data_IF_527831440313
#
_entry.id   IF_527831440313
#
_cell.length_a   1.000
_cell.length_b   1.000
_cell.length_c   1.000
_cell.angle_alpha   90.00
_cell.angle_beta   90.00
_cell.angle_gamma   90.00
#
_symmetry.space_group_name_H-M   'P 1'
#
loop_
_entity.id
_entity.type
_entity.pdbx_description
1 polymer ?
#
# COMPACT_ATOMS: atom_id res chain seq x y z
N UNK A 1 -2.63 -20.15 -13.48
CA UNK A 1 -3.95 -20.26 -13.28
C UNK A 1 -4.05 -19.12 -11.85
N UNK A 2 -4.16 -17.61 -11.69
CA UNK A 2 -4.49 -17.15 -10.69
C UNK A 2 -5.78 -18.19 -9.95
N UNK A 3 -5.76 -18.02 -8.86
CA UNK A 3 -6.67 -19.08 -7.88
C UNK A 3 -7.87 -17.78 -7.75
N UNK A 4 -9.42 -18.25 -7.59
CA UNK A 4 -10.22 -17.67 -7.57
C UNK A 4 -10.13 -16.40 -6.40
N UNK A 5 -9.50 -17.34 -4.58
CA UNK A 5 -9.21 -16.79 -3.66
C UNK A 5 -7.80 -15.18 -4.00
N UNK A 6 -6.96 -15.52 -4.80
CA UNK A 6 -6.04 -14.52 -4.90
C UNK A 6 -6.47 -13.31 -5.33
N UNK A 7 -7.50 -13.42 -6.46
CA UNK A 7 -8.65 -12.36 -7.15
C UNK A 7 -9.44 -11.66 -5.65
N UNK A 8 -9.80 -12.19 -4.95
CA UNK A 8 -10.33 -12.15 -4.32
C UNK A 8 -9.80 -11.15 -2.88
N UNK A 9 -9.02 -11.69 -2.95
CA UNK A 9 -7.55 -11.32 -2.12
C UNK A 9 -7.35 -9.42 -2.31
N UNK A 10 -7.10 -9.07 -4.11
CA UNK A 10 -6.75 -7.71 -4.33
C UNK A 10 -8.07 -7.28 -4.05
N UNK A 11 -9.12 -7.63 -4.82
CA UNK A 11 -10.32 -6.42 -4.79
C UNK A 11 -10.76 -6.40 -2.98
N UNK A 12 -10.42 -7.10 -1.89
CA UNK A 12 -10.15 -6.83 -0.20
C UNK A 12 -9.44 -5.59 -0.50
N UNK A 13 -7.80 -5.68 -0.94
CA UNK A 13 -7.17 -4.37 -0.86
C UNK A 13 -7.90 -3.23 -1.44
N UNK A 14 -8.41 -3.44 -2.67
CA UNK A 14 -8.78 -2.10 -3.40
C UNK A 14 -9.60 -1.44 -2.41
N UNK A 15 -10.91 -2.27 -1.44
CA UNK A 15 -11.95 -2.12 -1.03
C UNK A 15 -11.40 -1.20 0.45
N UNK A 16 -10.27 -1.82 0.83
CA UNK A 16 -10.03 -1.42 2.36
C UNK A 16 -9.21 0.11 2.11
N UNK A 17 -8.10 0.51 1.31
CA UNK A 17 -7.90 1.60 0.51
C UNK A 17 -8.68 2.40 0.17
N UNK A 18 -9.84 1.79 -0.16
CA UNK A 18 -11.18 2.87 -0.93
C UNK A 18 -11.84 3.58 0.52
N UNK A 19 -11.86 2.52 1.46
CA UNK A 19 -12.76 2.89 2.54
C UNK A 19 -11.59 3.75 3.35
N UNK A 20 -10.08 3.56 3.49
CA UNK A 20 -9.50 4.97 4.14
C UNK A 20 -9.96 5.88 4.18
N UNK A 21 -10.26 6.43 3.02
CA UNK A 21 -10.60 7.52 2.73
C UNK A 21 -12.08 8.38 4.22
N UNK A 22 -12.49 7.39 4.32
CA UNK A 22 -13.81 7.25 5.03
C UNK A 22 -13.49 6.48 6.63
N UNK A 23 -13.20 5.77 6.66
CA UNK A 23 -13.40 4.83 7.93
C UNK A 23 -11.34 4.60 8.26
N UNK A 24 -11.36 5.06 9.71
CA UNK A 24 -10.06 4.74 10.31
C UNK A 24 -9.79 3.42 10.14
N UNK A 25 -8.75 2.74 10.38
CA UNK A 25 -8.36 1.32 10.38
C UNK A 25 -7.98 0.31 9.03
N UNK A 26 -8.67 0.99 7.92
CA UNK A 26 -8.94 0.28 6.68
C UNK A 26 -7.81 0.66 6.08
N UNK A 27 -6.95 1.71 6.17
CA UNK A 27 -6.23 1.74 5.00
C UNK A 27 -4.54 2.62 6.32
N UNK A 28 -3.67 1.84 6.68
CA UNK A 28 -2.81 2.69 8.10
C UNK A 28 -1.92 2.61 7.78
N UNK A 29 -0.64 3.12 8.41
CA UNK A 29 0.75 2.75 8.27
C UNK A 29 1.01 1.68 9.61
N UNK A 30 2.43 0.48 9.36
CA UNK A 30 3.09 0.28 10.10
C UNK A 30 3.52 0.94 10.71
N UNK A 31 3.51 0.31 12.67
CA UNK A 31 4.14 1.57 13.16
C UNK A 31 5.68 1.80 13.03
N UNK A 32 6.65 0.83 13.00
CA UNK A 32 7.92 0.76 12.25
C UNK A 32 8.23 1.84 11.19
N UNK A 33 7.31 1.21 10.22
CA UNK A 33 7.47 1.71 8.75
C UNK A 33 7.25 3.65 8.91
N UNK A 34 6.45 3.82 9.43
CA UNK A 34 5.57 5.38 9.57
C UNK A 34 6.93 6.24 10.22
N UNK A 35 7.43 5.38 11.35
CA UNK A 35 8.17 5.86 11.60
C UNK A 35 9.87 5.91 11.44
N UNK A 36 10.23 5.23 10.24
CA UNK A 36 11.25 4.93 9.18
C UNK A 36 10.64 6.14 8.24
N UNK A 37 10.00 6.38 7.67
CA UNK A 37 9.62 7.74 6.20
C UNK A 37 9.92 8.80 7.50
N UNK A 38 9.47 8.86 8.83
CA UNK A 38 9.31 10.43 9.06
C UNK A 38 11.31 10.84 9.40
N UNK A 39 12.01 9.54 9.38
CA UNK A 39 13.42 9.91 9.62
C UNK A 39 14.61 9.43 8.61
N UNK A 40 13.54 9.23 7.05
CA UNK A 40 13.95 9.05 5.68
C UNK A 40 14.23 10.29 5.05
N UNK A 41 16.05 10.31 5.19
CA UNK A 41 16.14 12.04 3.84
C UNK A 41 15.75 12.28 2.87
N UNK A 42 15.67 11.10 2.08
CA UNK A 42 14.69 11.07 0.75
C UNK A 42 13.41 11.46 0.42
N UNK A 43 12.98 11.32 1.64
CA UNK A 43 11.34 11.26 1.73
C UNK A 43 11.33 12.94 2.48
N UNK A 44 12.31 13.76 2.43
CA UNK A 44 12.21 15.02 3.19
C UNK A 44 10.62 16.01 2.50
N UNK A 45 9.79 16.25 3.52
CA UNK A 45 8.57 16.69 2.82
C UNK A 45 7.56 16.06 2.72
N UNK A 46 7.55 14.27 2.60
CA UNK A 46 6.32 13.46 2.67
C UNK A 46 6.34 12.59 4.17
N UNK A 47 5.02 13.23 4.74
CA UNK A 47 4.82 12.56 6.18
C UNK A 47 4.17 11.19 5.66
N UNK A 48 4.08 10.29 6.74
CA UNK A 48 3.27 9.14 6.65
C UNK A 48 1.88 9.40 6.03
N UNK A 49 1.36 10.45 7.13
CA UNK A 49 -0.23 11.05 6.23
C UNK A 49 -0.39 10.98 5.11
N UNK A 50 0.75 12.52 4.22
CA UNK A 50 0.69 12.56 3.16
C UNK A 50 0.86 11.62 2.17
N UNK A 51 1.75 10.71 2.06
CA UNK A 51 1.65 9.58 1.42
C UNK A 51 0.56 8.74 1.58
N UNK A 52 -0.05 8.73 2.62
CA UNK A 52 -1.28 7.76 2.55
C UNK A 52 -2.62 8.19 2.14
N UNK A 53 -2.82 9.88 2.19
CA UNK A 53 -3.54 10.77 1.66
C UNK A 53 -3.56 10.20 -0.32
N UNK A 54 -2.32 10.57 -0.36
CA UNK A 54 -1.27 10.65 -1.94
C UNK A 54 -1.86 8.88 -2.24
N UNK A 55 -1.91 8.33 -2.02
CA UNK A 55 -1.98 6.67 -2.03
C UNK A 55 -3.53 6.58 -2.32
N UNK A 56 -4.26 7.12 -1.45
CA UNK A 56 -5.70 7.12 -1.20
C UNK A 56 -6.64 7.81 -2.44
N UNK A 57 -5.92 8.72 -2.51
CA UNK A 57 -6.72 9.99 -3.37
C UNK A 57 -6.24 9.22 -5.29
N UNK A 58 -4.97 8.82 -5.43
CA UNK A 58 -4.86 7.96 -6.88
C UNK A 58 -5.49 7.01 -6.94
N UNK A 59 -5.39 5.96 -5.91
CA UNK A 59 -6.26 5.00 -6.28
C UNK A 59 -8.00 5.13 -6.10
N UNK A 60 -8.29 6.17 -5.66
CA UNK A 60 -9.80 6.21 -5.82
C UNK A 60 -10.49 6.44 -7.50
N UNK A 61 -9.00 7.44 -7.71
CA UNK A 61 -9.05 7.46 -9.69
C UNK A 61 -8.99 6.86 -10.38
N UNK A 62 -7.58 5.82 -9.89
CA UNK A 62 -6.86 4.67 -10.40
C UNK A 62 -6.83 3.42 -10.11
N UNK A 63 -8.33 2.54 -9.60
CA UNK A 63 -8.37 1.51 -8.64
C UNK A 63 -7.26 -0.11 -9.30
N UNK A 64 -7.19 -0.07 -10.70
CA UNK A 64 -6.81 -0.97 -11.55
C UNK A 64 -5.25 -0.29 -10.75
N UNK A 65 -4.46 0.49 -10.50
CA UNK A 65 -3.04 0.70 -10.12
C UNK A 65 -2.42 -0.60 -9.25
N UNK A 66 -3.33 -0.88 -8.52
CA UNK A 66 -2.62 -2.04 -7.53
C UNK A 66 -2.35 -3.50 -8.21
N UNK A 67 -0.75 -3.34 -8.03
CA UNK A 67 -0.46 -4.66 -8.34
C UNK A 67 -0.03 -5.94 -7.60
N UNK A 68 -0.44 -6.74 -7.55
CA UNK A 68 -0.39 -8.27 -6.44
C UNK A 68 0.50 -8.72 -6.94
N UNK A 69 1.98 -9.01 -5.71
CA UNK A 69 3.11 -9.76 -6.00
C UNK A 69 3.13 -10.93 -5.02
N UNK A 70 2.88 -12.24 -5.40
CA UNK A 70 3.85 -12.87 -4.70
C UNK A 70 4.57 -13.14 -4.03
N UNK A 71 4.61 -12.76 -2.81
CA UNK A 71 5.83 -12.87 -1.78
C UNK A 71 6.76 -13.74 -1.88
N UNK A 72 7.96 -13.60 -1.89
CA UNK A 72 9.25 -14.60 -2.66
C UNK A 72 10.22 -14.33 -1.42
N UNK A 73 10.36 -13.72 -0.48
CA UNK A 73 11.25 -13.02 0.84
C UNK A 73 11.08 -14.05 1.67
N UNK A 74 12.10 -14.73 1.95
CA UNK A 74 12.06 -15.57 3.36
C UNK A 74 12.30 -14.73 4.41
N UNK A 75 12.56 -13.77 4.90
CA UNK A 75 12.18 -13.01 5.79
C UNK A 75 10.31 -12.88 6.32
N UNK A 76 10.09 -12.89 4.97
CA UNK A 76 8.37 -12.68 5.33
C UNK A 76 7.60 -13.92 5.42
N UNK A 77 7.87 -15.24 5.37
CA UNK A 77 7.53 -16.54 5.38
C UNK A 77 5.95 -16.43 6.09
N UNK A 78 5.20 -15.79 6.26
CA UNK A 78 3.68 -15.68 6.46
C UNK A 78 2.69 -15.20 5.64
N UNK A 79 3.41 -14.11 4.71
CA UNK A 79 2.60 -13.43 3.62
C UNK A 79 2.99 -14.62 2.28
N UNK A 80 1.52 -14.39 1.76
CA UNK A 80 1.32 -15.07 0.41
C UNK A 80 1.34 -13.90 -0.67
N UNK A 81 1.04 -12.77 -0.49
CA UNK A 81 1.31 -11.67 -1.31
C UNK A 81 2.20 -10.47 -0.82
N UNK A 82 2.41 -9.53 -1.24
CA UNK A 82 2.51 -8.00 -0.75
C UNK A 82 1.60 -7.24 -2.25
N UNK A 83 1.11 -6.25 -1.86
CA UNK A 83 0.84 -5.38 -2.88
C UNK A 83 1.49 -4.12 -3.37
N UNK A 84 1.83 -3.59 -4.82
CA UNK A 84 2.28 -2.36 -4.65
C UNK A 84 1.89 -1.37 -5.47
N UNK A 85 1.68 -0.16 -5.25
CA UNK A 85 1.82 1.00 -5.74
C UNK A 85 2.46 1.97 -6.27
N UNK A 86 2.79 2.42 -7.65
CA UNK A 86 3.55 3.38 -8.05
C UNK A 86 2.66 4.92 -8.13
N UNK A 87 2.44 5.83 -7.10
CA UNK A 87 2.15 7.10 -7.58
C UNK A 87 2.81 8.30 -8.17
N UNK A 88 2.32 9.10 -9.40
CA UNK A 88 3.14 9.98 -9.32
C UNK A 88 3.10 10.89 -8.56
N UNK A 89 4.03 11.69 -8.04
CA UNK A 89 4.64 12.52 -7.66
C UNK A 89 5.72 13.51 -8.69
N UNK A 90 5.62 14.88 -8.44
CA UNK A 90 6.56 16.04 -9.31
C UNK A 90 7.89 15.51 -8.80
N UNK A 91 8.02 15.11 -7.82
CA UNK A 91 9.67 15.10 -6.63
C UNK A 91 10.06 13.95 -7.11
N UNK A 92 9.61 12.96 -8.00
CA UNK A 92 10.35 11.86 -7.96
C UNK A 92 10.11 11.24 -9.50
N UNK A 93 11.20 10.82 -10.46
CA UNK A 93 11.28 10.73 -11.58
C UNK A 93 10.27 9.79 -11.88
N UNK A 94 10.65 8.68 -11.18
CA UNK A 94 9.70 7.32 -11.54
C UNK A 94 8.40 7.10 -10.53
N UNK A 95 7.75 8.05 -9.67
CA UNK A 95 7.16 8.12 -8.72
C UNK A 95 7.35 7.60 -7.21
N UNK A 96 6.43 7.61 -6.46
CA UNK A 96 6.32 7.24 -4.98
C UNK A 96 6.10 5.76 -5.46
N UNK A 97 7.22 4.96 -5.05
CA UNK A 97 6.60 2.97 -4.60
C UNK A 97 5.88 3.16 -3.11
N UNK A 98 4.73 2.44 -3.46
CA UNK A 98 4.03 2.23 -1.94
C UNK A 98 4.13 0.70 -1.85
N UNK A 99 4.16 0.17 -0.63
CA UNK A 99 4.46 -0.80 -0.32
C UNK A 99 2.97 -1.23 0.50
N UNK A 100 1.92 -2.55 0.61
CA UNK A 100 1.20 -2.67 1.08
C UNK A 100 1.13 -4.09 1.63
N UNK A 101 0.48 -4.64 2.83
CA UNK A 101 -0.21 -6.14 3.30
C UNK A 101 -1.23 -5.75 3.43
N UNK A 102 -2.31 -6.97 3.26
CA UNK A 102 -3.73 -7.32 3.82
C UNK A 102 -3.21 -8.04 4.77
N UNK A 103 -4.06 -7.27 6.32
CA UNK A 103 -4.20 -6.84 7.89
C UNK A 103 -5.17 -7.93 7.81
N UNK A 104 -6.40 -7.93 7.54
CA UNK A 104 -7.48 -8.24 8.25
C UNK A 104 -8.27 -8.43 6.69
N UNK A 105 -9.17 -9.75 6.29
CA UNK A 105 -10.45 -9.76 5.33
C UNK A 105 -11.39 -9.87 5.55
N UNK A 106 -12.04 -9.23 6.33
CA UNK A 106 -13.07 -8.58 7.08
C UNK A 106 -14.02 -8.52 5.59
N UNK A 107 -15.02 -8.69 4.87
CA UNK A 107 -15.45 -8.45 3.57
C UNK A 107 -16.11 -7.47 3.61
N UNK A 108 -16.51 -6.16 4.97
CA UNK A 108 -17.32 -5.50 4.88
C UNK A 108 -15.93 -4.15 5.50
N UNK A 109 -15.42 -4.38 6.40
CA UNK A 109 -14.15 -3.48 6.85
C UNK A 109 -12.99 -4.36 6.63
N UNK A 110 -12.27 -4.43 5.09
CA UNK A 110 -11.07 -5.14 5.46
C UNK A 110 -10.13 -4.02 5.73
N UNK A 111 -8.61 -4.52 5.99
CA UNK A 111 -7.59 -3.52 6.31
C UNK A 111 -6.57 -3.91 5.56
N UNK A 112 -5.87 -2.71 5.20
CA UNK A 112 -4.63 -3.00 4.91
C UNK A 112 -3.31 -2.25 5.83
N UNK A 113 -1.87 -2.47 5.73
CA UNK A 113 -0.84 -1.98 6.41
C UNK A 113 0.14 -1.56 5.16
N UNK A 114 0.18 -0.21 5.29
CA UNK A 114 1.30 0.28 4.59
C UNK A 114 2.40 -0.10 5.51
N UNK A 115 3.12 -0.68 4.82
CA UNK A 115 4.61 -1.09 5.20
C UNK A 115 6.11 -0.88 4.75
N UNK A 116 5.98 0.37 3.34
CA UNK A 116 7.06 0.62 2.85
C UNK A 116 6.56 2.00 1.43
N UNK A 117 7.48 2.87 1.99
CA UNK A 117 7.31 3.42 0.74
C UNK A 117 8.80 4.23 0.49
N UNK A 118 9.10 4.89 -1.02
CA UNK A 118 10.22 5.41 -1.10
C UNK A 118 10.11 5.64 -2.82
N UNK A 119 11.04 6.26 -3.18
CA UNK A 119 11.16 6.88 -5.09
C UNK A 119 11.33 5.66 -5.34
N UNK A 120 10.36 4.99 -6.70
CA UNK A 120 10.58 3.86 -7.49
C UNK A 120 12.44 4.05 -8.22
N UNK A 121 12.54 2.73 -8.09
CA UNK A 121 13.88 2.42 -8.37
C UNK A 121 13.61 1.19 -9.43
N UNK A 122 14.09 1.63 -10.82
CA UNK A 122 14.09 1.08 -11.58
C UNK A 122 13.04 0.03 -11.99
#
# INVERSE_FOLDING_TARGET
MVSSSDEQELELVKKAIALGKSTRGCCEWEDRASRRIRRSPPLEGFTPEGIRELLINHLHNHPDQVIQVREKREEYPDRIFYYKVIVPVSEFVRGLFVELILVDQDPDFPSVLIVNAHEQRS
#
